data_IF_641612031665
#
_entry.id   IF_641612031665
#
_cell.length_a   1.000
_cell.length_b   1.000
_cell.length_c   1.000
_cell.angle_alpha   90.00
_cell.angle_beta   90.00
_cell.angle_gamma   90.00
#
_symmetry.space_group_name_H-M   'P 1'
#
loop_
_entity.id
_entity.type
_entity.pdbx_description
1 polymer ?
#
# COMPACT_ATOMS: atom_id res chain seq x y z
N UNK A 1 -22.20 33.14 32.60
CA UNK A 1 -20.65 33.36 32.50
C UNK A 1 -19.94 32.32 32.26
N UNK A 2 -19.65 31.18 32.85
CA UNK A 2 -18.83 30.39 33.04
C UNK A 2 -18.99 29.18 31.93
N UNK A 3 -20.47 28.96 31.63
CA UNK A 3 -20.83 27.99 30.04
C UNK A 3 -20.43 28.74 28.77
N UNK A 4 -20.62 29.28 29.13
CA UNK A 4 -20.08 30.43 27.66
C UNK A 4 -18.63 30.37 27.34
N UNK A 5 -18.06 31.16 28.51
CA UNK A 5 -16.20 30.69 28.23
C UNK A 5 -15.73 29.41 28.14
N UNK A 6 -16.89 28.29 28.61
CA UNK A 6 -16.39 26.46 28.08
C UNK A 6 -16.52 26.56 26.94
N UNK A 7 -17.56 26.76 25.96
CA UNK A 7 -18.70 26.74 24.76
C UNK A 7 -17.39 27.34 23.86
N UNK A 8 -16.88 29.14 24.58
CA UNK A 8 -15.78 29.36 23.32
C UNK A 8 -14.67 28.71 23.23
N UNK A 9 -14.13 28.48 24.51
CA UNK A 9 -12.63 27.65 24.87
C UNK A 9 -13.09 26.53 23.80
N UNK A 10 -14.07 25.94 23.79
CA UNK A 10 -14.69 24.58 22.86
C UNK A 10 -14.13 24.77 21.02
N UNK A 11 -14.96 25.58 20.74
CA UNK A 11 -15.26 25.94 19.57
C UNK A 11 -13.68 26.82 19.09
N UNK A 12 -13.27 27.53 20.14
CA UNK A 12 -11.83 27.96 19.60
C UNK A 12 -10.77 26.30 19.40
N UNK A 13 -10.74 25.57 20.04
CA UNK A 13 -10.14 24.63 19.81
C UNK A 13 -10.28 23.57 19.14
N UNK A 14 -11.57 23.59 18.26
CA UNK A 14 -12.12 23.14 17.31
C UNK A 14 -11.68 24.12 15.86
N UNK A 15 -11.13 25.17 16.24
CA UNK A 15 -11.54 25.81 15.23
C UNK A 15 -9.50 26.00 14.94
N UNK A 16 -8.93 25.69 15.96
CA UNK A 16 -7.10 25.22 15.88
C UNK A 16 -7.06 24.01 15.32
N UNK A 17 -7.97 23.37 15.68
CA UNK A 17 -7.34 21.82 15.47
C UNK A 17 -8.02 21.59 13.65
N UNK A 18 -8.97 22.24 13.34
CA UNK A 18 -9.56 22.18 11.86
C UNK A 18 -8.56 22.75 11.24
N UNK A 19 -8.23 24.12 11.23
CA UNK A 19 -7.07 24.84 10.81
C UNK A 19 -5.80 24.26 10.47
N UNK A 20 -4.95 23.59 11.51
CA UNK A 20 -4.12 22.48 11.74
C UNK A 20 -4.33 21.40 11.16
N UNK A 21 -5.12 20.71 11.14
CA UNK A 21 -5.60 19.66 9.65
C UNK A 21 -5.80 19.86 8.73
N UNK A 22 -6.16 21.11 8.07
CA UNK A 22 -6.37 22.05 6.64
C UNK A 22 -4.28 22.29 6.49
N UNK A 23 -4.13 22.69 7.31
CA UNK A 23 -2.63 23.19 7.07
C UNK A 23 -1.72 21.45 6.54
N UNK A 24 -1.73 20.55 7.77
CA UNK A 24 -1.07 19.22 7.33
C UNK A 24 -1.38 18.75 5.93
N UNK A 25 -2.96 18.83 5.57
CA UNK A 25 -3.43 18.28 4.53
C UNK A 25 -2.67 19.19 3.47
N UNK A 26 -2.68 20.62 3.09
CA UNK A 26 -2.59 21.17 2.42
C UNK A 26 -0.22 20.84 2.00
N UNK A 27 0.50 20.52 2.80
CA UNK A 27 1.80 20.41 2.87
C UNK A 27 1.91 19.00 2.59
N UNK A 28 0.65 18.17 3.10
CA UNK A 28 0.57 16.75 2.46
C UNK A 28 0.39 16.83 0.92
N UNK A 29 -0.36 17.74 0.31
CA UNK A 29 -0.90 17.95 -0.86
C UNK A 29 0.56 18.34 -1.97
N UNK A 30 0.92 19.74 -1.21
CA UNK A 30 2.28 20.24 -2.01
C UNK A 30 3.37 19.51 -1.68
N UNK A 31 3.48 18.02 -0.83
CA UNK A 31 4.53 17.00 -0.94
C UNK A 31 4.26 16.36 -1.98
N UNK A 32 3.66 16.11 -2.19
CA UNK A 32 2.47 15.10 -2.96
C UNK A 32 2.10 15.14 -4.32
N UNK A 33 2.26 16.91 -4.85
CA UNK A 33 2.20 16.83 -6.28
C UNK A 33 3.80 16.40 -7.24
N UNK A 34 3.61 15.13 -7.00
CA UNK A 34 4.72 14.70 -7.32
C UNK A 34 4.12 14.98 -8.95
N UNK A 35 4.79 15.54 -9.86
CA UNK A 35 4.68 15.61 -11.52
C UNK A 35 3.85 14.66 -11.94
N UNK A 36 2.91 14.85 -12.39
CA UNK A 36 2.13 13.94 -13.57
C UNK A 36 3.08 13.78 -14.76
N UNK A 37 3.88 12.95 -14.18
CA UNK A 37 4.43 12.12 -15.11
C UNK A 37 3.49 10.83 -15.41
N UNK A 38 4.22 10.44 -16.64
CA UNK A 38 3.49 9.42 -17.31
C UNK A 38 2.83 8.93 -16.43
N UNK A 39 1.36 9.09 -17.37
CA UNK A 39 -0.57 8.22 -16.44
C UNK A 39 -0.09 6.95 -15.82
N UNK A 40 1.18 6.24 -16.60
CA UNK A 40 0.97 5.15 -15.91
C UNK A 40 2.39 4.95 -16.04
N UNK A 41 3.03 5.04 -14.70
CA UNK A 41 4.50 4.63 -14.68
C UNK A 41 5.03 3.58 -14.32
N UNK A 42 5.84 2.85 -14.44
CA UNK A 42 6.51 1.83 -14.74
C UNK A 42 6.40 1.59 -12.80
N UNK A 43 5.52 0.31 -12.17
CA UNK A 43 5.18 0.23 -11.48
C UNK A 43 5.71 -1.49 -10.52
N UNK A 44 6.70 -1.56 -9.30
CA UNK A 44 6.59 -2.98 -8.84
C UNK A 44 5.87 -2.92 -7.50
N UNK A 45 4.81 -4.44 -7.61
CA UNK A 45 4.35 -4.64 -6.48
C UNK A 45 4.59 -5.42 -5.42
N UNK A 46 5.03 -5.18 -4.49
CA UNK A 46 5.83 -5.84 -3.22
C UNK A 46 4.29 -6.21 -2.66
N UNK A 47 4.15 -7.94 -2.28
CA UNK A 47 3.48 -9.08 -1.88
C UNK A 47 4.11 -9.32 -0.74
N UNK A 48 3.84 -9.33 0.02
CA UNK A 48 5.01 -10.25 1.67
C UNK A 48 3.65 -11.10 1.22
N UNK A 49 3.84 -12.70 1.87
CA UNK A 49 3.34 -13.65 1.38
C UNK A 49 3.58 -14.27 2.64
N UNK A 50 2.85 -15.34 3.52
CA UNK A 50 2.78 -15.96 4.84
C UNK A 50 2.38 -17.26 5.07
N UNK A 51 2.99 -18.38 5.25
CA UNK A 51 2.00 -19.24 4.45
C UNK A 51 1.03 -19.61 3.75
N UNK A 52 -0.03 -20.75 4.03
CA UNK A 52 -1.05 -21.16 2.39
C UNK A 52 -2.38 -21.31 3.17
N UNK A 53 -3.21 -20.34 2.72
CA UNK A 53 -4.59 -20.68 3.53
C UNK A 53 -5.42 -21.21 1.73
N UNK A 54 -6.67 -22.03 2.04
CA UNK A 54 -7.41 -22.56 1.37
C UNK A 54 -7.38 -21.77 -0.57
N UNK A 55 -7.60 -20.31 -0.13
CA UNK A 55 -8.29 -19.42 -1.44
C UNK A 55 -7.05 -18.63 -1.48
N UNK A 56 -5.67 -18.65 -1.11
CA UNK A 56 -3.90 -17.94 -1.25
C UNK A 56 -3.90 -17.55 -2.82
N UNK A 57 -4.12 -19.72 -3.22
CA UNK A 57 -3.98 -19.63 -4.90
C UNK A 57 -4.94 -18.69 -5.71
N UNK A 58 -5.75 -18.21 -5.26
CA UNK A 58 -7.15 -17.55 -6.35
C UNK A 58 -6.82 -16.10 -5.81
N UNK A 59 -6.60 -15.50 -4.80
CA UNK A 59 -5.96 -14.53 -4.74
C UNK A 59 -4.63 -14.06 -5.28
N UNK A 60 -3.63 -15.13 -5.22
CA UNK A 60 -2.14 -14.83 -6.15
C UNK A 60 -3.03 -14.34 -7.70
N UNK A 61 -4.06 -15.64 -8.08
CA UNK A 61 -4.61 -15.57 -9.11
C UNK A 61 -5.26 -14.04 -10.08
N UNK A 62 -5.79 -13.77 -8.78
CA UNK A 62 -6.79 -12.61 -9.06
C UNK A 62 -6.16 -11.60 -9.27
N UNK A 63 -4.86 -10.86 -8.76
CA UNK A 63 -3.88 -10.15 -8.01
C UNK A 63 -3.14 -10.05 -10.04
N UNK A 64 -2.90 -11.50 -10.31
CA UNK A 64 -2.38 -11.35 -11.63
C UNK A 64 -2.74 -11.03 -13.05
N UNK A 65 -4.16 -10.93 -12.52
CA UNK A 65 -5.02 -10.26 -13.46
C UNK A 65 -5.18 -8.88 -13.47
N UNK A 66 -4.85 -8.46 -12.74
CA UNK A 66 -5.18 -6.97 -12.26
C UNK A 66 -4.44 -6.04 -13.95
N UNK A 67 -5.46 -5.86 -14.60
CA UNK A 67 -4.72 -4.71 -15.83
C UNK A 67 -4.60 -3.68 -15.51
N UNK A 68 -3.23 -2.77 -15.72
CA UNK A 68 -2.60 -1.55 -15.64
C UNK A 68 -2.09 -1.26 -16.66
N UNK A 69 -2.51 -0.02 -17.30
CA UNK A 69 -1.95 0.33 -19.06
C UNK A 69 -0.62 0.48 -18.90
N UNK A 70 0.25 0.69 -17.60
CA UNK A 70 1.55 0.74 -17.53
C UNK A 70 2.37 -0.54 -17.52
N UNK A 71 3.87 -0.70 -17.38
CA UNK A 71 4.69 -1.77 -17.47
C UNK A 71 4.49 -1.77 -15.76
N UNK A 72 4.07 -2.99 -15.24
CA UNK A 72 4.25 -3.62 -13.91
C UNK A 72 4.73 -5.09 -13.75
N UNK A 73 5.38 -5.40 -12.37
CA UNK A 73 6.21 -6.41 -12.26
C UNK A 73 5.35 -6.44 -10.45
N UNK A 74 5.27 -7.76 -10.39
CA UNK A 74 4.48 -8.09 -9.18
C UNK A 74 5.68 -8.82 -8.30
N UNK A 75 6.06 -8.64 -6.86
CA UNK A 75 7.06 -9.33 -6.45
C UNK A 75 6.66 -9.85 -5.28
N UNK A 76 6.56 -11.19 -5.32
CA UNK A 76 6.08 -11.81 -4.16
C UNK A 76 7.38 -12.19 -2.91
N UNK A 77 6.87 -11.61 -1.90
CA UNK A 77 7.78 -11.71 -0.82
C UNK A 77 7.76 -13.05 0.27
N UNK A 78 8.01 -14.05 0.33
CA UNK A 78 7.99 -14.74 0.85
C UNK A 78 9.26 -15.52 1.74
N UNK A 79 8.84 -16.31 2.98
CA UNK A 79 9.89 -16.38 3.66
C UNK A 79 10.82 -17.61 3.20
N UNK A 80 11.84 -18.41 3.70
CA UNK A 80 12.64 -19.58 3.38
C UNK A 80 12.09 -20.95 3.96
N UNK A 81 11.44 -21.72 2.59
CA UNK A 81 10.83 -23.33 2.67
C UNK A 81 9.03 -22.66 3.49
N UNK A 82 8.78 -21.56 3.03
CA UNK A 82 7.65 -20.86 3.24
C UNK A 82 6.37 -22.07 2.20
N UNK A 83 5.37 -22.31 2.42
CA UNK A 83 4.46 -23.42 1.64
C UNK A 83 4.22 -22.40 0.43
N UNK A 84 3.94 -21.25 0.37
CA UNK A 84 3.64 -20.61 -0.79
C UNK A 84 4.88 -20.27 -1.87
N UNK A 85 6.10 -20.63 -1.57
CA UNK A 85 6.42 -20.93 -2.75
C UNK A 85 6.19 -21.68 -3.80
N UNK A 86 5.92 -22.73 -3.06
CA UNK A 86 5.76 -23.71 -4.63
C UNK A 86 4.36 -23.90 -5.49
N UNK A 87 3.03 -22.46 -4.95
CA UNK A 87 2.48 -22.14 -5.11
C UNK A 87 2.71 -20.61 -6.35
N UNK A 88 3.57 -19.84 -5.90
CA UNK A 88 4.11 -18.67 -6.36
C UNK A 88 4.95 -19.55 -7.83
N UNK A 89 5.82 -20.21 -7.49
CA UNK A 89 6.85 -20.60 -8.60
C UNK A 89 5.59 -21.57 -9.77
N UNK A 90 5.13 -22.36 -9.45
CA UNK A 90 3.38 -22.78 -10.39
C UNK A 90 2.98 -21.29 -11.34
N UNK A 91 2.50 -20.14 -10.82
CA UNK A 91 2.13 -19.38 -11.25
C UNK A 91 3.35 -18.58 -12.20
N UNK A 92 4.41 -18.94 -11.06
CA UNK A 92 5.65 -17.40 -12.25
C UNK A 92 5.95 -18.27 -13.50
N UNK A 93 5.69 -19.77 -14.00
CA UNK A 93 5.75 -20.33 -15.19
C UNK A 93 5.19 -19.78 -16.19
N UNK A 94 3.84 -18.45 -15.73
CA UNK A 94 3.16 -17.74 -16.96
C UNK A 94 4.00 -16.80 -16.67
N UNK A 95 4.98 -16.23 -17.30
CA UNK A 95 5.54 -14.92 -17.97
C UNK A 95 5.90 -13.96 -16.65
N UNK A 96 6.60 -14.34 -15.55
CA UNK A 96 6.76 -13.63 -14.75
C UNK A 96 8.11 -13.84 -14.05
N UNK A 97 8.50 -12.25 -13.76
CA UNK A 97 9.76 -12.47 -13.30
C UNK A 97 9.58 -12.39 -11.48
N UNK A 98 9.68 -13.47 -10.86
CA UNK A 98 9.45 -14.20 -9.32
C UNK A 98 10.73 -13.80 -8.34
N UNK A 99 11.12 -12.48 -8.01
CA UNK A 99 12.26 -12.60 -6.90
C UNK A 99 12.07 -12.86 -5.68
N UNK A 100 12.61 -14.15 -5.05
CA UNK A 100 12.49 -14.19 -3.61
C UNK A 100 13.69 -13.46 -2.81
N UNK A 101 13.36 -12.91 -2.01
CA UNK A 101 13.93 -12.12 -1.52
C UNK A 101 14.29 -12.50 -0.26
N UNK A 102 15.49 -12.84 0.37
CA UNK A 102 15.75 -14.14 1.52
C UNK A 102 15.84 -12.62 3.04
N UNK A 103 15.33 -11.26 2.74
CA UNK A 103 15.90 -10.40 3.96
C UNK A 103 14.41 -9.73 4.06
N UNK A 104 13.53 -10.67 5.12
CA UNK A 104 12.44 -9.63 5.36
C UNK A 104 12.51 -10.19 7.18
N UNK A 105 13.21 -9.26 7.67
CA UNK A 105 13.13 -9.45 9.13
C UNK A 105 12.28 -7.99 9.16
N UNK A 106 11.15 -8.06 10.30
CA UNK A 106 10.27 -6.61 10.30
C UNK A 106 9.92 -5.33 9.62
N UNK A 107 8.66 -5.27 8.64
CA UNK A 107 7.95 -3.99 8.86
C UNK A 107 6.93 -4.10 9.56
#
# INVERSE_FOLDING_TARGET
MLAHHLLGSLALLRLALLFWQWWVARRFMEANDLEVGDLNPGVTVLKPVKGLDSKSEECFRSRLQQSYDGSHQVLFCAEKDDPAEAVIERLSRWEMEVVLSPYMTTC
#
